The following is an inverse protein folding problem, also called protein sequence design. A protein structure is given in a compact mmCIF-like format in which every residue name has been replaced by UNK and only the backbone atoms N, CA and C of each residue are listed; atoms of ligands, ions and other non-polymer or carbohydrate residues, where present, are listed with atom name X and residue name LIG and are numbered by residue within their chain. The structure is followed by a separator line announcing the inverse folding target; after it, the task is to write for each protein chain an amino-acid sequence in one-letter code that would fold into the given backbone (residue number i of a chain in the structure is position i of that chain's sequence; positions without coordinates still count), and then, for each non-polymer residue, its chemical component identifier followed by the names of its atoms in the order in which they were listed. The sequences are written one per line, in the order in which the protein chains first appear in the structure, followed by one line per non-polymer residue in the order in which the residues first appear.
data_IF_484302677597
#
_entry.id   IF_484302677597
#
_cell.length_a   1.000
_cell.length_b   1.000
_cell.length_c   1.000
_cell.angle_alpha   90.00
_cell.angle_beta   90.00
_cell.angle_gamma   90.00
#
_symmetry.space_group_name_H-M   'P 1'
#
loop_
_entity.id
_entity.type
_entity.pdbx_description
1 polymer ?
#
# COMPACT_ATOMS: atom_id res chain seq x y z
N UNK A 1 -19.44 0.01 24.40
CA UNK A 1 -19.12 -0.58 23.32
C UNK A 1 -18.99 0.68 22.51
N UNK A 2 -18.25 0.32 21.42
CA UNK A 2 -17.91 0.78 20.33
C UNK A 2 -18.23 -0.12 19.08
N UNK A 3 -19.26 1.11 18.25
CA UNK A 3 -19.95 0.56 17.16
C UNK A 3 -19.16 0.80 15.62
N UNK A 4 -18.72 0.53 15.36
CA UNK A 4 -18.32 0.35 13.78
C UNK A 4 -19.05 0.33 12.96
N UNK A 5 -19.25 0.77 12.00
CA UNK A 5 -20.25 0.93 10.42
C UNK A 5 -19.46 0.04 9.58
N UNK A 6 -20.55 -0.53 9.10
CA UNK A 6 -20.08 -1.63 7.91
C UNK A 6 -19.17 -0.72 6.89
N UNK A 7 -20.09 0.20 6.39
CA UNK A 7 -19.05 1.30 5.31
C UNK A 7 -17.64 2.01 5.84
N UNK A 8 -17.82 2.59 6.68
CA UNK A 8 -16.38 3.25 6.97
C UNK A 8 -15.69 1.94 7.43
N UNK A 9 -15.91 0.30 7.36
CA UNK A 9 -14.65 -0.10 7.49
C UNK A 9 -14.04 -1.00 5.79
N UNK A 10 -15.55 -0.81 5.38
CA UNK A 10 -14.87 -1.69 3.79
C UNK A 10 -14.02 -0.03 3.47
N UNK A 11 -14.69 1.50 3.68
CA UNK A 11 -14.09 2.72 3.30
C UNK A 11 -12.72 2.43 3.24
N UNK A 12 -12.42 2.36 4.44
CA UNK A 12 -10.98 2.18 5.34
C UNK A 12 -10.41 1.14 4.25
N UNK A 13 -10.52 0.13 4.27
CA UNK A 13 -9.94 -1.52 3.61
C UNK A 13 -9.54 -0.58 2.36
N UNK A 14 -10.55 -0.54 1.39
CA UNK A 14 -10.45 -0.27 0.18
C UNK A 14 -9.64 1.22 0.12
N UNK A 15 -9.79 2.00 0.79
CA UNK A 15 -8.61 3.84 0.64
C UNK A 15 -6.95 2.67 0.99
N UNK A 16 -7.09 2.10 2.22
CA UNK A 16 -5.52 1.49 2.55
C UNK A 16 -4.96 0.81 1.30
N UNK A 17 -6.21 -0.20 0.58
CA UNK A 17 -5.51 -1.22 -0.61
C UNK A 17 -4.93 0.25 -1.92
N UNK A 18 -5.55 1.21 -1.64
CA UNK A 18 -5.50 2.28 -3.03
C UNK A 18 -4.24 3.23 -3.02
N UNK A 19 -3.91 3.05 -1.51
CA UNK A 19 -3.10 4.15 -0.82
C UNK A 19 -1.66 3.20 -1.19
N UNK A 20 -1.98 1.76 -0.76
CA UNK A 20 -0.18 0.94 -1.01
C UNK A 20 -0.06 0.71 -2.38
N UNK A 21 -1.27 0.86 -3.08
CA UNK A 21 -0.78 0.65 -4.35
C UNK A 21 -0.40 1.77 -5.15
N UNK A 22 0.23 3.01 -4.61
CA UNK A 22 0.86 3.91 -5.53
C UNK A 22 1.83 4.31 -5.16
N UNK A 23 1.85 4.10 -3.58
CA UNK A 23 3.37 4.83 -2.67
C UNK A 23 4.06 3.75 -2.08
N UNK A 24 5.55 3.50 -2.23
CA UNK A 24 6.31 2.89 -1.67
C UNK A 24 6.34 3.99 -0.18
N UNK A 25 6.83 2.98 0.67
CA UNK A 25 7.11 3.64 1.74
C UNK A 25 8.31 4.43 1.76
N UNK A 26 8.76 5.44 2.84
CA UNK A 26 9.86 6.60 2.85
C UNK A 26 11.03 5.88 3.10
N UNK A 27 11.24 4.71 3.78
CA UNK A 27 11.91 3.92 4.32
C UNK A 27 12.68 3.18 3.04
N UNK A 28 11.70 2.64 2.66
CA UNK A 28 12.05 1.54 1.09
C UNK A 28 12.86 2.82 -0.11
N UNK A 29 11.92 4.25 -0.26
CA UNK A 29 12.58 5.28 -1.19
C UNK A 29 13.90 5.72 -0.38
N UNK A 30 14.46 5.81 0.50
CA UNK A 30 15.66 5.83 1.01
C UNK A 30 16.85 4.94 0.92
N UNK A 31 16.38 3.79 1.37
CA UNK A 31 17.33 2.71 1.04
C UNK A 31 17.53 2.53 -0.37
N UNK A 32 16.61 2.79 -1.51
CA UNK A 32 16.79 2.83 -2.61
C UNK A 32 17.90 3.78 -3.49
N UNK A 33 17.41 4.74 -2.69
CA UNK A 33 18.16 6.27 -3.33
C UNK A 33 19.90 6.53 -2.67
N UNK A 34 19.58 5.63 -1.46
CA UNK A 34 21.04 4.79 -0.71
C UNK A 34 22.46 4.09 -1.75
N UNK A 35 21.14 2.79 -2.00
CA UNK A 35 21.87 2.43 -3.05
C UNK A 35 22.20 2.75 -4.31
N UNK A 36 21.76 3.51 -5.13
CA UNK A 36 21.56 4.13 -6.50
C UNK A 36 23.33 5.24 -6.17
N UNK A 37 23.16 5.76 -5.07
CA UNK A 37 24.10 6.80 -5.03
C UNK A 37 25.87 5.64 -5.12
N UNK A 38 25.10 4.81 -4.16
CA UNK A 38 26.71 3.83 -3.78
C UNK A 38 27.18 2.82 -4.97
N UNK A 39 26.13 2.70 -6.24
CA UNK A 39 26.08 1.50 -7.07
C UNK A 39 27.46 2.04 -8.18
N UNK A 40 28.16 1.08 -8.44
CA UNK A 40 29.13 1.50 -8.87
C UNK A 40 28.80 0.17 -10.59
N UNK A 41 27.94 -0.86 -10.90
CA UNK A 41 27.49 -1.13 -11.85
C UNK A 41 26.43 -0.24 -12.80
N UNK A 42 26.98 0.33 -13.84
CA UNK A 42 26.02 1.22 -14.79
C UNK A 42 24.97 0.75 -14.47
N UNK A 43 24.52 -0.68 -15.66
CA UNK A 43 23.51 -1.27 -15.79
C UNK A 43 22.71 -0.96 -14.45
N UNK A 44 22.91 -1.62 -13.30
CA UNK A 44 22.38 -1.51 -11.55
C UNK A 44 22.22 -0.44 -11.23
N UNK A 45 22.94 0.26 -11.65
CA UNK A 45 22.54 2.19 -11.13
C UNK A 45 21.23 2.31 -12.07
N UNK A 46 20.96 2.28 -13.39
CA UNK A 46 20.12 2.57 -14.38
C UNK A 46 18.77 2.15 -13.88
N UNK A 47 19.04 0.59 -13.52
CA UNK A 47 17.89 0.23 -12.61
C UNK A 47 16.87 0.69 -11.65
N UNK A 48 17.99 1.09 -10.40
CA UNK A 48 17.79 2.00 -9.36
C UNK A 48 16.68 3.30 -9.80
N UNK A 49 17.80 3.95 -10.71
CA UNK A 49 16.83 5.19 -11.14
C UNK A 49 15.41 4.38 -11.71
N UNK A 50 15.19 3.84 -12.51
CA UNK A 50 14.22 3.21 -12.92
C UNK A 50 12.82 2.98 -11.85
N UNK A 51 13.36 2.53 -10.64
CA UNK A 51 12.28 2.10 -9.91
C UNK A 51 11.96 3.33 -9.00
N UNK A 52 12.98 4.39 -8.84
CA UNK A 52 12.88 5.57 -8.01
C UNK A 52 12.17 6.46 -9.13
N UNK A 53 11.84 6.60 -10.23
CA UNK A 53 11.31 7.35 -11.67
C UNK A 53 9.85 7.13 -11.44
N UNK A 54 9.78 5.42 -11.27
CA UNK A 54 8.15 4.44 -11.63
C UNK A 54 7.54 5.20 -10.08
N UNK A 55 8.31 4.97 -9.16
CA UNK A 55 7.91 5.55 -7.64
C UNK A 55 7.20 6.62 -7.62
N UNK A 56 7.75 7.70 -8.19
CA UNK A 56 7.44 8.88 -8.43
C UNK A 56 6.29 9.41 -9.42
N UNK A 57 6.55 8.73 -10.66
CA UNK A 57 5.26 8.29 -11.49
C UNK A 57 4.18 7.72 -11.21
N UNK A 58 4.10 6.76 -10.37
CA UNK A 58 2.97 6.05 -9.56
C UNK A 58 2.00 7.05 -8.69
N UNK A 59 2.94 7.47 -7.39
CA UNK A 59 2.68 8.27 -6.89
C UNK A 59 1.78 9.79 -7.37
N UNK A 60 2.53 10.72 -8.29
CA UNK A 60 1.89 11.42 -8.65
C UNK A 60 0.51 11.16 -9.61
N UNK A 61 0.36 9.99 -10.49
CA UNK A 61 -0.62 10.17 -11.34
C UNK A 61 -1.16 8.90 -10.93
N UNK A 62 -1.50 8.34 -9.49
CA UNK A 62 -2.12 7.25 -8.62
C UNK A 62 -2.64 6.45 -9.54
N UNK A 63 -1.53 5.71 -9.84
CA UNK A 63 -1.44 4.95 -10.97
C UNK A 63 -0.60 3.52 -10.48
N UNK A 64 -1.01 1.85 -10.25
CA UNK A 64 -0.47 1.15 -9.47
C UNK A 64 1.25 1.17 -9.60
N UNK A 65 1.81 0.86 -8.90
CA UNK A 65 3.54 0.46 -8.86
C UNK A 65 3.83 -0.40 -9.99
N UNK A 66 2.76 -1.25 -9.89
CA UNK A 66 3.05 -2.49 -10.51
C UNK A 66 2.15 -2.91 -11.79
N UNK A 67 2.29 -3.78 -12.75
CA UNK A 67 1.28 -4.53 -13.50
C UNK A 67 0.73 -5.47 -12.56
N UNK A 68 1.38 -6.07 -11.67
CA UNK A 68 0.65 -7.21 -10.82
C UNK A 68 0.56 -6.43 -9.55
N UNK A 69 -0.68 -6.20 -8.89
CA UNK A 69 -1.51 -5.47 -7.53
C UNK A 69 -1.10 -6.60 -6.65
N UNK A 70 -1.08 -7.81 -7.06
CA UNK A 70 -0.83 -8.88 -6.19
C UNK A 70 -2.02 -9.50 -5.43
N UNK A 71 -2.09 -10.31 -4.00
CA UNK A 71 -3.02 -10.59 -3.07
C UNK A 71 -3.42 -9.79 -2.11
N UNK A 72 -4.46 -9.34 -1.49
CA UNK A 72 -4.79 -9.00 -0.48
C UNK A 72 -4.87 -9.69 0.58
N UNK A 73 -3.72 -9.82 1.88
CA UNK A 73 -3.53 -10.55 2.99
C UNK A 73 -3.91 -9.74 4.17
N UNK A 74 -4.71 -9.95 4.89
CA UNK A 74 -5.73 -8.95 5.68
C UNK A 74 -5.08 -10.05 7.36
N UNK A 75 -4.48 -9.24 8.18
CA UNK A 75 -4.12 -9.75 9.45
C UNK A 75 -5.04 -8.91 10.52
N UNK A 76 -5.66 -9.18 10.85
CA UNK A 76 -6.79 -8.32 11.79
C UNK A 76 -7.36 -8.47 13.21
N UNK A 77 -7.55 -7.64 13.88
CA UNK A 77 -7.59 -7.24 15.40
C UNK A 77 -8.39 -6.73 15.75
N UNK A 78 -9.66 -7.85 16.33
CA UNK A 78 -10.44 -7.12 16.77
C UNK A 78 -11.12 -7.31 18.07
N UNK A 79 -11.18 -6.01 18.99
CA UNK A 79 -11.13 -5.57 20.21
C UNK A 79 -12.38 -5.98 20.95
N UNK A 80 -12.72 -6.57 21.84
CA UNK A 80 -14.02 -7.42 22.30
C UNK A 80 -15.33 -7.01 22.28
N UNK A 81 -14.96 -5.54 22.63
CA UNK A 81 -16.16 -4.84 22.64
C UNK A 81 -16.48 -3.54 21.46
N UNK A 82 -16.16 -4.34 20.46
CA UNK A 82 -16.57 -3.61 19.09
C UNK A 82 -17.91 -4.04 18.60
N UNK A 83 -18.67 -3.56 18.59
CA UNK A 83 -20.51 -3.97 17.39
C UNK A 83 -20.15 -3.23 16.12
N UNK A 84 -21.27 -4.05 15.36
CA UNK A 84 -21.23 -4.15 13.74
C UNK A 84 -22.47 -3.96 13.75
N UNK A 85 -22.92 -2.72 14.25
CA UNK A 85 -24.92 -2.80 14.04
C UNK A 85 -25.09 -2.40 12.88
N UNK A 86 -26.18 -2.84 12.21
CA UNK A 86 -26.96 -3.24 10.93
C UNK A 86 -25.90 -3.23 9.89
N UNK A 87 -25.04 -4.17 10.32
CA UNK A 87 -24.10 -4.65 9.57
C UNK A 87 -24.94 -5.69 8.76
N UNK A 88 -24.77 -6.08 7.03
CA UNK A 88 -25.73 -6.90 6.75
C UNK A 88 -24.33 -7.97 5.87
N UNK A 89 -22.95 -7.69 5.62
CA UNK A 89 -22.06 -8.71 4.84
C UNK A 89 -21.96 -9.91 6.13
N UNK A 90 -22.00 -11.24 5.60
CA UNK A 90 -21.22 -12.14 5.86
C UNK A 90 -20.10 -13.23 5.10
N UNK A 91 -19.86 -13.59 5.84
CA UNK A 91 -18.72 -14.65 4.71
C UNK A 91 -19.02 -15.67 4.32
N UNK A 92 -20.69 -16.47 4.82
CA UNK A 92 -21.28 -17.20 4.58
C UNK A 92 -22.97 -17.01 4.08
#
# INVERSE_FOLDING_TARGET
MTAIRQDDLIDSVADALQFISYYHPVDFIQAVNEAYEREESPAAKDALAQILINSRMSAMGHRPLCQDTGIVTVFIKVGMHVTWDGATMSVT
#
